data_IF_939766657637
#
_entry.id   IF_939766657637
#
_cell.length_a   1.000
_cell.length_b   1.000
_cell.length_c   1.000
_cell.angle_alpha   90.00
_cell.angle_beta   90.00
_cell.angle_gamma   90.00
#
_symmetry.space_group_name_H-M   'P 1'
#
loop_
_entity.id
_entity.type
_entity.pdbx_description
1 polymer ?
#
# COMPACT_ATOMS: atom_id res chain seq x y z
N UNK A 1 -35.10 -7.80 9.06
CA UNK A 1 -35.02 -6.41 9.86
C UNK A 1 -33.49 -6.07 9.33
N UNK A 2 -33.54 -5.09 8.54
CA UNK A 2 -32.48 -4.80 7.79
C UNK A 2 -31.78 -3.58 8.20
N UNK A 3 -30.65 -3.94 8.95
CA UNK A 3 -30.34 -2.81 9.88
C UNK A 3 -29.34 -1.82 8.89
N UNK A 4 -29.73 -0.49 8.69
CA UNK A 4 -28.69 0.58 7.80
C UNK A 4 -27.18 0.28 8.20
N UNK A 5 -26.25 0.32 7.53
CA UNK A 5 -24.97 -0.37 7.67
C UNK A 5 -24.75 1.39 7.22
N UNK A 6 -24.06 2.26 8.58
CA UNK A 6 -23.74 3.81 8.19
C UNK A 6 -22.90 3.78 6.99
N UNK A 7 -23.63 4.58 6.14
CA UNK A 7 -23.02 4.79 4.71
C UNK A 7 -21.22 5.37 4.94
N UNK A 8 -20.39 4.58 5.31
CA UNK A 8 -19.24 4.47 5.67
C UNK A 8 -18.21 4.95 4.12
N UNK A 9 -18.39 7.05 3.84
CA UNK A 9 -17.98 7.25 2.91
C UNK A 9 -16.31 6.60 3.05
N UNK A 10 -15.62 5.70 1.86
CA UNK A 10 -14.47 5.33 1.70
C UNK A 10 -13.67 7.09 1.30
N UNK A 11 -12.90 6.76 2.05
CA UNK A 11 -12.13 7.92 1.58
C UNK A 11 -11.67 8.24 0.14
N UNK A 12 -11.10 8.98 -0.74
CA UNK A 12 -10.40 9.21 -2.11
C UNK A 12 -9.49 7.88 -2.21
N UNK A 13 -8.77 7.90 -1.01
CA UNK A 13 -7.96 7.20 -1.22
C UNK A 13 -8.13 5.36 -1.53
N UNK A 14 -9.85 5.02 -1.06
CA UNK A 14 -9.74 3.52 -1.11
C UNK A 14 -9.61 2.87 -2.12
N UNK A 15 -8.64 1.48 -2.06
CA UNK A 15 -8.87 0.49 -3.34
C UNK A 15 -9.84 -0.04 -3.44
N UNK A 16 -9.78 0.32 -5.28
CA UNK A 16 -11.19 -0.46 -5.75
C UNK A 16 -11.12 -2.10 -5.91
N UNK A 17 -10.16 -2.96 -5.57
CA UNK A 17 -10.35 -4.19 -4.99
C UNK A 17 -10.32 -4.35 -3.97
N UNK A 18 -10.55 -3.56 -3.30
CA UNK A 18 -10.99 -4.20 -1.30
C UNK A 18 -12.50 -3.55 -1.18
N UNK A 19 -12.99 -4.71 -0.81
CA UNK A 19 -14.79 -4.40 -0.38
C UNK A 19 -14.35 -3.72 0.89
N UNK A 20 -15.14 -2.99 1.19
CA UNK A 20 -15.40 -2.38 2.12
C UNK A 20 -15.23 -2.78 3.42
N UNK A 21 -14.86 -1.59 4.94
CA UNK A 21 -15.49 -2.28 6.30
C UNK A 21 -16.33 -2.97 6.56
N UNK A 22 -16.34 -3.77 7.30
CA UNK A 22 -17.73 -4.53 7.47
C UNK A 22 -18.35 -5.33 6.72
N UNK A 23 -17.83 -5.48 5.40
CA UNK A 23 -18.25 -6.68 5.07
C UNK A 23 -17.32 -7.86 5.18
N UNK A 24 -18.01 -9.38 4.94
CA UNK A 24 -17.77 -10.41 4.82
C UNK A 24 -16.15 -10.86 4.57
N UNK A 25 -16.31 -10.35 3.26
CA UNK A 25 -15.28 -10.03 2.49
C UNK A 25 -14.26 -9.07 2.41
N UNK A 26 -13.71 -8.30 3.61
CA UNK A 26 -13.33 -7.34 3.45
C UNK A 26 -11.75 -7.83 3.33
N UNK A 27 -11.52 -8.60 4.82
CA UNK A 27 -9.93 -8.82 5.36
C UNK A 27 -9.55 -9.82 4.17
N UNK A 28 -10.38 -11.08 3.43
CA UNK A 28 -9.79 -11.48 2.27
C UNK A 28 -9.34 -10.49 1.11
N UNK A 29 -10.19 -9.56 0.72
CA UNK A 29 -10.09 -8.91 -0.55
C UNK A 29 -8.66 -8.01 0.01
N UNK A 30 -8.76 -7.20 1.43
CA UNK A 30 -7.75 -6.51 1.59
C UNK A 30 -6.34 -7.70 1.75
N UNK A 31 -6.26 -8.48 2.04
CA UNK A 31 -5.34 -9.17 2.24
C UNK A 31 -4.35 -9.37 0.42
N UNK A 32 -5.30 -9.57 -0.11
CA UNK A 32 -4.94 -10.19 -1.61
C UNK A 32 -4.20 -9.10 -1.88
N UNK A 33 -4.65 -7.54 -2.24
CA UNK A 33 -4.53 -6.17 -2.39
C UNK A 33 -3.32 -5.84 -1.76
N UNK A 34 -2.96 -5.91 -0.63
CA UNK A 34 -1.58 -5.96 0.77
C UNK A 34 -0.35 -6.93 0.10
N UNK A 35 -0.86 -7.78 -0.22
CA UNK A 35 0.36 -8.72 -0.97
C UNK A 35 0.84 -8.23 -2.22
N UNK A 36 0.05 -7.52 -3.19
CA UNK A 36 0.88 -6.96 -4.16
C UNK A 36 1.66 -5.57 -4.11
N UNK A 37 1.74 -5.44 -2.78
CA UNK A 37 2.77 -4.41 -2.34
C UNK A 37 3.52 -4.79 -1.66
N UNK A 38 4.37 -5.88 -1.26
CA UNK A 38 5.38 -6.30 -1.21
C UNK A 38 6.30 -7.28 -1.38
N UNK A 39 7.14 -7.92 -1.18
CA UNK A 39 7.97 -8.76 -1.75
C UNK A 39 7.18 -10.25 -1.97
N UNK A 40 7.48 -10.86 -2.86
CA UNK A 40 5.97 -12.46 -3.53
C UNK A 40 7.11 -13.10 -1.58
N UNK A 41 8.05 -13.29 -1.72
CA UNK A 41 8.80 -14.28 -0.46
C UNK A 41 7.53 -14.05 1.14
N UNK A 42 6.95 -13.20 0.99
CA UNK A 42 6.19 -12.83 2.21
C UNK A 42 5.13 -13.34 2.30
N UNK A 43 4.65 -14.23 0.83
CA UNK A 43 3.21 -15.28 1.03
C UNK A 43 3.66 -16.17 1.65
N UNK A 44 5.06 -16.92 1.88
CA UNK A 44 5.56 -17.96 2.46
C UNK A 44 4.97 -18.26 4.17
N UNK A 45 5.42 -16.56 4.73
CA UNK A 45 5.04 -16.65 6.07
C UNK A 45 3.35 -16.34 6.24
N UNK A 46 3.01 -17.51 6.98
CA UNK A 46 1.59 -17.74 7.35
C UNK A 46 0.85 -17.36 8.23
N UNK A 47 1.96 -16.85 9.01
CA UNK A 47 1.51 -15.45 10.26
C UNK A 47 0.81 -14.49 9.76
N UNK A 48 1.19 -13.40 8.18
CA UNK A 48 0.44 -12.32 7.54
C UNK A 48 -0.28 -12.44 6.78
N UNK A 49 -0.49 -14.26 6.45
CA UNK A 49 -2.14 -13.94 5.87
C UNK A 49 -3.31 -14.53 7.31
N UNK A 50 -2.85 -14.54 8.80
CA UNK A 50 -3.87 -15.17 10.08
C UNK A 50 -3.52 -13.71 10.97
N UNK A 51 -2.69 -12.80 10.30
CA UNK A 51 -2.89 -11.55 11.18
C UNK A 51 -3.18 -10.34 9.84
N UNK A 52 -4.00 -10.07 9.23
CA UNK A 52 -4.15 -8.71 8.59
C UNK A 52 -3.25 -7.62 8.72
N UNK A 53 -3.52 -7.56 10.57
CA UNK A 53 -2.60 -6.27 10.77
C UNK A 53 -1.38 -5.94 10.85
N UNK A 54 -0.78 -7.11 10.87
CA UNK A 54 0.82 -7.40 11.05
C UNK A 54 1.16 -7.23 9.01
N UNK A 55 0.27 -7.70 8.34
CA UNK A 55 0.89 -7.53 6.57
C UNK A 55 0.20 -6.07 6.51
N UNK A 56 -0.85 -5.09 6.93
CA UNK A 56 -0.58 -4.06 6.47
C UNK A 56 0.18 -3.07 7.08
N UNK A 57 0.78 -3.53 8.19
CA UNK A 57 2.04 -2.98 9.05
C UNK A 57 3.49 -3.08 8.11
N UNK A 58 3.57 -3.58 7.60
CA UNK A 58 4.47 -4.54 6.68
C UNK A 58 4.44 -4.07 5.42
N UNK A 59 3.54 -3.86 4.74
CA UNK A 59 3.21 -3.39 3.69
C UNK A 59 3.06 -2.11 3.47
N UNK A 60 3.07 -1.44 4.54
CA UNK A 60 3.22 0.36 4.89
C UNK A 60 4.88 0.55 5.00
N UNK A 61 5.53 -0.10 5.83
CA UNK A 61 6.87 -0.21 5.81
C UNK A 61 7.59 -0.05 4.29
N UNK A 62 6.94 -0.89 3.64
CA UNK A 62 7.61 -1.39 1.99
C UNK A 62 7.48 -0.61 1.28
N UNK A 63 6.24 0.22 1.11
CA UNK A 63 5.77 1.46 0.07
C UNK A 63 6.34 2.62 0.64
N UNK A 64 6.38 2.84 2.02
CA UNK A 64 7.30 4.24 2.57
C UNK A 64 8.89 4.14 2.14
N UNK A 65 9.62 2.95 2.25
CA UNK A 65 10.47 2.62 1.83
C UNK A 65 10.79 2.92 0.51
N UNK A 66 9.64 2.38 -0.46
CA UNK A 66 9.87 2.33 -2.12
C UNK A 66 10.34 4.28 -2.63
N UNK A 67 8.91 4.54 -1.83
CA UNK A 67 8.64 5.93 -1.99
C UNK A 67 9.62 7.01 -1.64
N UNK A 68 10.70 7.01 -0.81
CA UNK A 68 11.70 7.75 -0.57
C UNK A 68 12.93 7.06 -1.16
N UNK A 69 13.14 5.47 -1.83
CA UNK A 69 13.57 5.26 -2.64
C UNK A 69 13.67 5.70 -4.39
N UNK A 70 12.38 6.06 -4.53
CA UNK A 70 12.27 6.86 -5.89
C UNK A 70 12.70 8.60 -5.79
N UNK A 71 12.31 8.92 -4.33
CA UNK A 71 12.71 10.58 -3.99
C UNK A 71 14.44 10.64 -4.22
N UNK A 72 14.75 9.43 -3.67
CA UNK A 72 16.18 9.46 -3.51
C UNK A 72 17.14 9.32 -4.70
N UNK A 73 16.19 8.51 -5.74
CA UNK A 73 16.62 8.15 -6.94
C UNK A 73 16.69 9.86 -7.82
N UNK A 74 15.33 10.12 -7.64
CA UNK A 74 15.26 11.53 -8.21
C UNK A 74 15.87 12.40 -8.67
N UNK A 75 16.92 12.34 -7.04
CA UNK A 75 17.55 13.48 -6.58
C UNK A 75 19.39 13.25 -6.97
N UNK A 76 19.04 12.25 -7.09
CA UNK A 76 20.80 11.78 -7.46
C UNK A 76 20.54 11.47 -8.79
N UNK A 77 20.15 10.70 -9.31
CA UNK A 77 20.63 10.03 -10.93
C UNK A 77 20.88 10.80 -11.81
N UNK A 78 20.64 12.44 -11.70
CA UNK A 78 21.73 13.14 -12.77
C UNK A 78 22.70 13.09 -13.03
N UNK A 79 23.46 13.25 -11.32
CA UNK A 79 24.80 13.45 -11.10
C UNK A 79 25.93 11.87 -11.54
N UNK A 80 24.82 11.25 -10.93
CA UNK A 80 25.28 9.65 -10.86
C UNK A 80 25.44 8.83 -12.05
N UNK A 81 24.73 9.48 -13.33
CA UNK A 81 24.43 8.40 -14.37
C UNK A 81 24.49 8.85 -15.31
N UNK A 82 24.92 10.72 -15.62
CA UNK A 82 25.71 11.46 -16.39
C UNK A 82 26.51 10.84 -17.46
N UNK A 83 27.33 10.38 -16.70
CA UNK A 83 28.79 10.14 -17.70
C UNK A 83 28.52 8.77 -18.30
N UNK A 84 27.71 7.87 -17.90
CA UNK A 84 27.23 6.68 -18.64
C UNK A 84 25.95 6.72 -19.28
N UNK A 85 25.14 7.37 -19.83
CA UNK A 85 24.03 7.47 -20.53
C UNK A 85 24.06 8.65 -20.99
N UNK A 86 23.51 9.01 -22.29
CA UNK A 86 23.15 10.08 -23.05
C UNK A 86 22.16 10.79 -22.63
N UNK A 87 21.75 12.23 -22.34
CA UNK A 87 20.83 13.05 -22.21
C UNK A 87 19.11 12.65 -21.75
N UNK A 88 19.11 12.10 -23.26
CA UNK A 88 17.87 11.66 -23.73
C UNK A 88 17.07 10.45 -22.57
N UNK A 89 18.58 9.64 -22.33
CA UNK A 89 17.91 8.40 -21.81
C UNK A 89 17.88 8.67 -20.02
N UNK A 90 18.64 9.78 -19.73
CA UNK A 90 18.58 10.41 -17.92
C UNK A 90 17.28 10.84 -17.94
N UNK A 91 16.65 11.76 -19.21
CA UNK A 91 15.58 12.28 -18.91
C UNK A 91 14.30 11.36 -18.69
N UNK A 92 14.73 10.64 -19.39
CA UNK A 92 13.56 9.15 -19.22
C UNK A 92 13.63 8.17 -17.87
N UNK A 93 14.93 8.09 -16.96
CA UNK A 93 14.92 7.77 -15.97
C UNK A 93 14.41 8.64 -14.76
N UNK A 94 14.42 9.85 -15.12
CA UNK A 94 14.24 11.15 -14.27
C UNK A 94 12.49 11.04 -14.23
N UNK A 95 11.67 10.45 -15.20
CA UNK A 95 10.63 10.32 -15.39
C UNK A 95 9.93 9.43 -14.95
N UNK A 96 10.68 8.35 -15.14
CA UNK A 96 10.56 6.86 -13.94
C UNK A 96 10.78 7.65 -12.70
N UNK A 97 11.56 7.61 -11.93
CA UNK A 97 11.63 8.52 -10.79
C UNK A 97 10.36 9.08 -10.06
N UNK A 98 10.25 10.09 -11.29
CA UNK A 98 8.69 10.75 -10.74
C UNK A 98 7.34 10.24 -11.02
N UNK A 99 7.42 9.69 -11.60
CA UNK A 99 6.18 8.44 -11.59
C UNK A 99 5.65 7.43 -11.11
N UNK A 100 6.93 6.83 -10.67
CA UNK A 100 7.23 5.83 -9.42
C UNK A 100 6.86 6.71 -8.20
N UNK A 101 7.57 7.44 -7.52
CA UNK A 101 7.05 8.52 -6.91
C UNK A 101 5.83 8.89 -6.46
N UNK A 102 5.39 9.35 -7.35
CA UNK A 102 3.70 9.66 -7.25
C UNK A 102 2.96 8.54 -7.01
N UNK A 103 2.97 7.00 -7.95
CA UNK A 103 2.08 5.88 -8.05
C UNK A 103 2.44 5.43 -6.44
N UNK A 104 3.86 5.31 -5.64
CA UNK A 104 3.88 4.80 -4.41
C UNK A 104 3.43 6.32 -3.23
N UNK A 105 3.53 7.15 -3.43
CA UNK A 105 2.43 8.27 -2.67
C UNK A 105 0.93 8.12 -2.72
N UNK A 106 0.57 7.39 -3.69
CA UNK A 106 -0.95 6.69 -3.88
C UNK A 106 -0.95 6.06 -3.12
N UNK A 107 -0.63 5.03 -2.99
CA UNK A 107 -0.44 3.57 -2.80
C UNK A 107 -0.26 3.42 -1.40
N UNK A 108 0.75 4.49 -0.59
CA UNK A 108 1.25 4.29 0.40
C UNK A 108 -0.18 4.95 1.51
N UNK A 109 -1.04 5.80 0.85
CA UNK A 109 -2.18 6.77 1.54
C UNK A 109 -3.42 5.05 1.63
N UNK A 110 -3.48 4.70 0.30
CA UNK A 110 -3.95 3.60 -0.03
C UNK A 110 -3.81 2.95 1.59
N UNK A 111 -2.75 2.10 1.22
CA UNK A 111 -2.36 1.30 2.55
C UNK A 111 -2.72 1.97 3.99
N UNK A 112 -2.13 3.31 4.19
CA UNK A 112 -2.57 3.76 5.46
C UNK A 112 -4.52 3.68 6.16
N UNK A 113 -5.16 4.03 4.52
CA UNK A 113 -6.67 3.92 5.02
C UNK A 113 -6.90 2.24 5.43
N UNK A 114 -6.13 1.27 4.43
CA UNK A 114 -6.79 -0.24 4.75
C UNK A 114 -6.15 -0.58 6.42
N UNK A 115 -5.21 -0.30 6.72
CA UNK A 115 -4.52 -0.29 8.29
C UNK A 115 -5.24 0.40 9.26
N UNK A 116 -5.68 1.32 9.21
CA UNK A 116 -6.56 2.10 9.56
C UNK A 116 -8.27 1.41 9.55
N UNK A 117 -8.28 0.68 8.56
CA UNK A 117 -10.12 0.08 8.75
C UNK A 117 -9.53 -1.53 9.57
N UNK A 118 -8.50 -2.16 9.04
CA UNK A 118 -8.38 -3.23 9.70
C UNK A 118 -7.99 -3.45 11.10
N UNK A 119 -7.40 -2.57 11.66
CA UNK A 119 -7.27 -2.30 13.18
C UNK A 119 -8.48 -2.05 14.02
N UNK A 120 -9.08 -1.14 13.32
CA UNK A 120 -10.81 -1.01 13.70
C UNK A 120 -11.16 -2.16 14.05
N UNK A 121 -11.48 -2.88 12.70
CA UNK A 121 -12.43 -4.31 12.78
C UNK A 121 -11.69 -5.60 13.74
N UNK A 122 -10.54 -5.47 13.90
CA UNK A 122 -9.48 -6.05 15.02
C UNK A 122 -9.58 -5.99 16.20
N UNK A 123 -9.92 -4.58 16.81
CA UNK A 123 -10.62 -3.80 17.99
C UNK A 123 -12.04 -4.45 18.41
N UNK A 124 -12.66 -4.48 17.50
CA UNK A 124 -13.95 -5.11 17.03
C UNK A 124 -14.06 -6.23 18.28
N UNK A 125 -13.62 -6.89 17.32
CA UNK A 125 -13.39 -8.24 17.27
C UNK A 125 -12.87 -8.71 19.27
N UNK A 126 -12.26 -8.24 19.58
CA UNK A 126 -11.48 -8.15 20.75
C UNK A 126 -12.47 -8.23 21.58
N UNK A 127 -13.39 -6.88 21.32
CA UNK A 127 -14.35 -6.21 22.48
C UNK A 127 -15.38 -7.36 22.89
N UNK A 128 -15.48 -8.14 21.50
CA UNK A 128 -16.90 -9.08 21.78
C UNK A 128 -16.56 -10.82 22.78
N UNK A 129 -15.14 -10.54 22.90
CA UNK A 129 -14.43 -12.06 23.53
C UNK A 129 -14.95 -11.97 24.94
#
# INVERSE_FOLDING_TARGET
MIGGMPDQSLTPDWPASVHPPGADSFEQTALVWLFDHVPADYRLHGVLRRHPVALSRLAHQYVSSALEAAREGYRTARVDLRDHMPPHALDQVMNAYLAEGQRMAAVLRSVEAVDAALRAAATERGGDE
#
